data_IF_651030998621
#
_entry.id   IF_651030998621
#
_cell.length_a   1.000
_cell.length_b   1.000
_cell.length_c   1.000
_cell.angle_alpha   90.00
_cell.angle_beta   90.00
_cell.angle_gamma   90.00
#
_symmetry.space_group_name_H-M   'P 1'
#
loop_
_entity.id
_entity.type
_entity.pdbx_description
1 polymer ?
#
# COMPACT_ATOMS: atom_id res chain seq x y z
N UNK A 1 -14.36 -26.72 103.57
CA UNK A 1 -15.06 -27.22 103.23
C UNK A 1 -15.32 -26.33 102.22
N UNK A 2 -15.55 -24.51 102.67
CA UNK A 2 -16.23 -23.29 102.09
C UNK A 2 -15.53 -23.56 100.41
N UNK A 3 -14.14 -23.29 101.03
CA UNK A 3 -13.50 -22.02 99.52
C UNK A 3 -13.52 -23.06 98.79
N UNK A 4 -13.35 -24.80 98.45
CA UNK A 4 -13.46 -25.26 97.02
C UNK A 4 -15.11 -25.36 96.34
N UNK A 5 -15.73 -25.26 97.25
CA UNK A 5 -17.25 -25.50 96.51
C UNK A 5 -17.21 -23.63 95.69
N UNK A 6 -16.76 -22.59 96.98
CA UNK A 6 -16.73 -21.69 95.97
C UNK A 6 -16.01 -21.49 94.55
N UNK A 7 -14.41 -21.99 94.72
CA UNK A 7 -13.73 -22.35 93.89
C UNK A 7 -14.52 -23.11 92.52
N UNK A 8 -15.31 -24.07 92.82
CA UNK A 8 -15.85 -25.34 91.67
C UNK A 8 -16.98 -23.83 91.09
N UNK A 9 -17.64 -23.28 91.65
CA UNK A 9 -18.61 -22.35 91.35
C UNK A 9 -17.90 -21.11 89.97
N UNK A 10 -16.76 -20.87 90.86
CA UNK A 10 -16.02 -19.87 89.74
C UNK A 10 -15.49 -20.39 88.47
N UNK A 11 -14.96 -21.82 88.42
CA UNK A 11 -14.46 -22.91 87.58
C UNK A 11 -15.97 -22.67 86.48
N UNK A 12 -16.96 -23.32 87.19
CA UNK A 12 -18.23 -23.23 86.38
C UNK A 12 -18.85 -21.52 85.79
N UNK A 13 -18.58 -20.79 86.10
CA UNK A 13 -18.73 -19.58 85.85
C UNK A 13 -17.89 -19.06 84.79
N UNK A 14 -16.61 -19.52 84.72
CA UNK A 14 -15.70 -19.34 83.60
C UNK A 14 -15.79 -19.84 82.52
N UNK A 15 -15.89 -21.43 81.93
CA UNK A 15 -16.78 -21.84 81.57
C UNK A 15 -17.42 -21.27 80.72
N UNK A 16 -18.54 -21.44 81.70
CA UNK A 16 -20.55 -20.44 80.65
C UNK A 16 -19.32 -19.37 79.84
N UNK A 17 -18.38 -18.30 80.54
CA UNK A 17 -17.72 -17.29 79.63
C UNK A 17 -17.24 -17.64 78.82
N UNK A 18 -16.07 -18.83 78.54
CA UNK A 18 -15.62 -18.97 77.35
C UNK A 18 -16.40 -19.51 76.66
N UNK A 19 -17.46 -20.85 76.67
CA UNK A 19 -18.10 -21.26 75.70
C UNK A 19 -19.26 -19.78 75.34
N UNK A 20 -19.09 -18.85 75.96
CA UNK A 20 -20.14 -16.98 75.35
C UNK A 20 -19.56 -16.34 74.67
N UNK A 21 -18.37 -16.72 74.71
CA UNK A 21 -16.99 -15.51 73.92
C UNK A 21 -16.72 -16.16 72.78
N UNK A 22 -16.09 -18.31 72.64
CA UNK A 22 -16.62 -18.99 71.27
C UNK A 22 -17.71 -18.29 70.82
N UNK A 23 -18.81 -18.34 71.31
CA UNK A 23 -20.36 -18.01 70.33
C UNK A 23 -19.87 -16.82 69.69
N UNK A 24 -19.56 -15.77 70.90
CA UNK A 24 -19.52 -14.69 70.01
C UNK A 24 -18.80 -14.84 69.21
N UNK A 25 -17.10 -14.91 69.25
CA UNK A 25 -15.91 -14.81 68.15
C UNK A 25 -16.82 -15.68 67.09
N UNK A 26 -17.37 -17.08 67.07
CA UNK A 26 -17.88 -17.68 65.88
C UNK A 26 -19.18 -16.99 64.91
N UNK A 27 -20.09 -16.11 65.93
CA UNK A 27 -21.02 -15.46 65.66
C UNK A 27 -20.30 -13.87 64.55
N UNK A 28 -19.28 -13.26 64.77
CA UNK A 28 -18.93 -12.23 64.29
C UNK A 28 -18.42 -12.81 62.84
N UNK A 29 -17.10 -13.87 63.33
CA UNK A 29 -16.67 -14.29 62.05
C UNK A 29 -17.56 -14.91 61.28
N UNK A 30 -18.52 -15.52 61.27
CA UNK A 30 -19.42 -15.55 60.29
C UNK A 30 -19.82 -14.30 59.54
N UNK A 31 -20.49 -13.51 60.53
CA UNK A 31 -21.26 -11.92 59.90
C UNK A 31 -20.15 -11.57 59.11
N UNK A 32 -18.71 -11.20 59.31
CA UNK A 32 -17.78 -10.99 58.56
C UNK A 32 -17.39 -11.51 56.96
N UNK A 33 -17.03 -12.65 57.46
CA UNK A 33 -17.57 -13.53 56.13
C UNK A 33 -18.65 -13.17 54.71
N UNK A 34 -20.12 -12.93 55.93
CA UNK A 34 -21.06 -13.03 54.63
C UNK A 34 -21.15 -11.26 53.93
N UNK A 35 -20.67 -10.42 54.97
CA UNK A 35 -20.11 -9.27 54.27
C UNK A 35 -19.30 -8.79 53.36
N UNK A 36 -18.28 -9.55 53.63
CA UNK A 36 -17.06 -10.06 52.24
C UNK A 36 -17.35 -10.58 51.44
N UNK A 37 -18.66 -11.34 51.43
CA UNK A 37 -19.09 -12.41 50.21
C UNK A 37 -20.09 -11.14 49.21
N UNK A 38 -20.78 -10.14 50.15
CA UNK A 38 -22.12 -9.56 49.36
C UNK A 38 -20.80 -8.40 48.86
N UNK A 39 -19.52 -7.45 49.08
CA UNK A 39 -18.95 -7.01 48.25
C UNK A 39 -18.08 -7.29 47.25
N UNK A 40 -17.27 -8.66 47.20
CA UNK A 40 -16.90 -9.48 46.85
C UNK A 40 -18.46 -9.46 45.08
N UNK A 41 -19.31 -10.02 45.31
CA UNK A 41 -19.85 -9.82 44.68
C UNK A 41 -20.63 -8.76 43.70
N UNK A 42 -20.69 -7.60 44.68
CA UNK A 42 -20.85 -6.10 44.27
C UNK A 42 -20.06 -5.90 43.49
N UNK A 43 -18.48 -6.14 43.79
CA UNK A 43 -17.81 -5.53 42.99
C UNK A 43 -17.14 -6.00 41.64
N UNK A 44 -18.05 -7.78 41.51
CA UNK A 44 -18.05 -8.64 40.28
C UNK A 44 -18.75 -8.22 39.32
N UNK A 45 -20.01 -7.66 39.85
CA UNK A 45 -21.44 -7.42 39.07
C UNK A 45 -20.51 -6.04 38.41
N UNK A 46 -19.86 -4.83 39.22
CA UNK A 46 -19.68 -3.75 38.41
C UNK A 46 -18.17 -4.25 37.55
N UNK A 47 -17.47 -4.58 37.73
CA UNK A 47 -16.49 -5.31 36.86
C UNK A 47 -16.97 -6.02 35.48
N UNK A 48 -18.31 -6.29 35.74
CA UNK A 48 -18.46 -6.41 34.40
C UNK A 48 -19.59 -5.93 33.81
N UNK A 49 -19.99 -4.40 34.15
CA UNK A 49 -20.42 -3.53 33.66
C UNK A 49 -19.42 -2.64 33.16
N UNK A 50 -18.60 -2.30 33.80
CA UNK A 50 -17.02 -1.91 33.60
C UNK A 50 -16.29 -2.72 32.07
N UNK A 51 -16.52 -4.09 31.89
CA UNK A 51 -16.16 -4.59 30.87
C UNK A 51 -16.74 -4.41 29.68
N UNK A 52 -18.10 -4.43 29.88
CA UNK A 52 -19.10 -3.85 28.83
C UNK A 52 -18.69 -2.44 28.50
N UNK A 53 -18.75 -1.76 29.34
CA UNK A 53 -18.73 -0.19 28.20
C UNK A 53 -17.02 -0.43 27.90
N UNK A 54 -16.06 -0.74 28.58
CA UNK A 54 -15.05 -1.03 27.69
C UNK A 54 -15.08 -1.48 26.06
N UNK A 55 -15.60 -2.40 26.33
CA UNK A 55 -16.07 -3.46 25.08
C UNK A 55 -16.73 -2.04 24.16
N UNK A 56 -17.59 -1.22 24.39
CA UNK A 56 -18.07 -0.66 23.56
C UNK A 56 -17.79 0.39 23.50
N UNK A 57 -16.72 1.18 24.22
CA UNK A 57 -15.92 2.61 23.63
C UNK A 57 -15.02 2.29 22.69
N UNK A 58 -13.96 0.94 22.99
CA UNK A 58 -13.10 0.07 21.90
C UNK A 58 -13.98 -0.02 20.63
N UNK A 59 -15.39 -0.52 20.36
CA UNK A 59 -15.97 -0.05 18.95
C UNK A 59 -16.23 0.94 18.59
N UNK A 60 -16.43 1.94 19.21
CA UNK A 60 -16.19 3.42 18.97
C UNK A 60 -15.58 3.68 18.70
N UNK A 61 -14.20 3.71 19.65
CA UNK A 61 -12.84 4.09 18.62
C UNK A 61 -12.23 3.31 17.56
N UNK A 62 -12.35 1.98 16.81
CA UNK A 62 -12.48 1.44 15.78
C UNK A 62 -13.20 2.08 14.52
N UNK A 63 -14.40 2.95 15.01
CA UNK A 63 -15.41 2.97 14.15
C UNK A 63 -14.81 4.49 13.52
N UNK A 64 -14.48 5.08 14.62
CA UNK A 64 -13.87 6.74 14.20
C UNK A 64 -12.79 6.49 14.05
N UNK A 65 -11.92 5.95 14.29
CA UNK A 65 -10.36 5.47 13.34
C UNK A 65 -10.47 5.55 12.37
N UNK A 66 -11.61 4.31 11.37
CA UNK A 66 -12.13 3.98 10.42
C UNK A 66 -12.59 5.23 9.05
N UNK A 67 -13.68 6.14 10.32
CA UNK A 67 -14.00 7.27 9.56
C UNK A 67 -13.28 8.28 9.17
N UNK A 68 -12.20 8.82 10.01
CA UNK A 68 -11.13 9.37 10.07
C UNK A 68 -9.88 8.80 8.36
N UNK A 69 -9.45 7.81 8.73
CA UNK A 69 -8.92 7.27 7.36
C UNK A 69 -9.30 7.36 6.32
N UNK A 70 -10.96 7.01 6.31
CA UNK A 70 -12.02 7.19 5.30
C UNK A 70 -11.70 9.13 4.49
N UNK A 71 -11.38 9.62 5.54
CA UNK A 71 -11.46 11.43 5.06
C UNK A 71 -9.90 11.57 4.99
N UNK A 72 -8.70 11.21 5.30
CA UNK A 72 -7.71 11.60 4.98
C UNK A 72 -7.60 11.06 3.89
N UNK A 73 -7.58 9.40 3.32
CA UNK A 73 -7.95 9.30 1.72
C UNK A 73 -8.53 10.28 0.97
N UNK A 74 -9.69 10.87 1.70
CA UNK A 74 -10.03 12.15 0.71
C UNK A 74 -9.24 12.91 -0.18
N UNK A 75 -8.93 13.74 1.56
CA UNK A 75 -7.95 14.42 1.02
C UNK A 75 -6.50 14.08 0.26
N UNK A 76 -6.28 13.32 0.52
CA UNK A 76 -5.03 12.96 -0.70
C UNK A 76 -5.33 12.55 -1.71
N UNK A 77 -6.67 12.42 -2.34
CA UNK A 77 -7.22 12.30 -3.60
C UNK A 77 -7.31 13.75 -4.13
N UNK A 78 -8.20 14.76 -3.46
CA UNK A 78 -8.33 16.08 -3.51
C UNK A 78 -6.88 16.54 -3.67
N UNK A 79 -5.66 16.20 -3.25
CA UNK A 79 -4.30 16.83 -3.65
C UNK A 79 -3.61 16.35 -4.41
N UNK A 80 -3.49 14.75 -4.86
CA UNK A 80 -2.98 14.73 -5.92
C UNK A 80 -3.98 15.30 -6.86
N UNK A 81 -5.49 15.49 -6.76
CA UNK A 81 -6.20 15.79 -8.55
C UNK A 81 -6.00 17.48 -8.87
N UNK A 82 -5.45 18.97 -7.41
CA UNK A 82 -5.01 19.22 -7.99
C UNK A 82 -3.42 19.37 -8.47
N UNK A 83 -2.49 18.51 -7.57
CA UNK A 83 -1.61 18.58 -8.14
C UNK A 83 -1.70 18.40 -9.57
N UNK A 84 -2.32 17.53 -10.26
CA UNK A 84 -2.97 16.44 -10.90
C UNK A 84 -3.30 17.99 -12.72
N UNK A 85 -4.16 19.14 -12.30
CA UNK A 85 -5.29 20.32 -12.57
C UNK A 85 -4.10 20.89 -12.89
N UNK A 86 -3.47 21.69 -11.85
CA UNK A 86 -2.40 22.09 -11.91
C UNK A 86 -0.89 21.95 -12.96
N UNK A 87 -0.62 20.75 -13.27
CA UNK A 87 0.13 20.21 -13.81
C UNK A 87 -0.12 20.53 -15.95
N UNK A 88 -1.78 20.11 -15.88
CA UNK A 88 -2.25 20.28 -17.02
C UNK A 88 -2.91 21.48 -17.38
N UNK A 89 -2.89 22.39 -17.01
CA UNK A 89 -3.20 23.67 -17.07
C UNK A 89 -1.75 24.25 -16.85
N UNK A 90 -0.59 24.10 -16.61
CA UNK A 90 0.67 24.44 -17.03
C UNK A 90 1.15 23.87 -17.96
N UNK A 91 0.95 22.51 -18.93
CA UNK A 91 0.90 22.02 -20.76
C UNK A 91 0.09 23.02 -21.43
N UNK A 92 -0.66 23.49 -20.87
CA UNK A 92 -1.94 24.05 -21.86
C UNK A 92 -1.79 25.24 -22.36
N UNK A 93 -1.20 26.03 -20.99
CA UNK A 93 -0.94 27.81 -20.97
C UNK A 93 0.38 27.79 -21.90
N UNK A 94 1.52 26.71 -21.59
CA UNK A 94 2.91 26.58 -22.86
C UNK A 94 2.49 26.00 -24.38
N UNK A 95 1.72 25.55 -24.82
CA UNK A 95 0.65 25.06 -25.89
C UNK A 95 -0.10 25.61 -26.35
N UNK A 96 -0.17 26.93 -25.77
CA UNK A 96 -0.72 28.01 -26.25
C UNK A 96 0.17 29.31 -25.92
N UNK A 97 1.17 29.30 -25.89
CA UNK A 97 2.10 30.01 -26.04
C UNK A 97 2.04 31.54 -24.69
N UNK A 98 1.67 31.05 -24.00
CA UNK A 98 0.82 31.68 -22.81
C UNK A 98 2.05 31.66 -21.63
N UNK A 99 2.12 32.79 -20.83
CA UNK A 99 3.26 32.00 -19.56
C UNK A 99 2.61 30.95 -18.76
N UNK A 100 2.88 30.20 -18.27
CA UNK A 100 3.16 28.80 -17.68
C UNK A 100 2.33 29.15 -16.89
N UNK A 101 2.53 29.67 -15.68
CA UNK A 101 1.86 30.11 -14.39
C UNK A 101 0.85 31.22 -14.39
N UNK A 102 0.55 31.81 -15.21
CA UNK A 102 -1.33 32.57 -15.70
C UNK A 102 -1.77 31.71 -14.56
N UNK A 103 -2.70 30.78 -15.53
CA UNK A 103 -3.97 30.13 -14.60
C UNK A 103 -3.93 29.53 -13.83
N UNK A 104 -2.37 29.26 -12.97
CA UNK A 104 -2.35 28.63 -11.85
C UNK A 104 -3.01 29.54 -10.66
N UNK A 105 -3.13 30.74 -10.58
CA UNK A 105 -3.42 31.58 -9.41
C UNK A 105 -4.77 31.33 -8.97
N UNK A 106 -5.67 31.18 -9.70
CA UNK A 106 -6.96 30.51 -9.48
C UNK A 106 -7.23 29.41 -8.98
N UNK A 107 -6.40 28.48 -8.91
CA UNK A 107 -5.99 26.99 -8.48
C UNK A 107 -5.61 26.71 -7.32
N UNK A 108 -6.67 26.19 -6.44
CA UNK A 108 -6.10 26.16 -4.81
C UNK A 108 -4.24 25.15 -4.86
N UNK A 109 -3.64 25.72 -4.30
CA UNK A 109 -2.40 25.29 -3.46
C UNK A 109 -2.04 23.66 -3.07
N UNK A 110 -1.00 23.24 -3.73
CA UNK A 110 -0.73 21.92 -3.49
C UNK A 110 0.43 21.24 -4.22
N UNK A 111 0.72 20.32 -3.42
CA UNK A 111 2.75 19.98 -3.76
C UNK A 111 2.24 18.89 -4.64
N UNK A 112 3.76 17.79 -4.86
CA UNK A 112 4.00 16.83 -5.27
C UNK A 112 3.39 15.56 -4.46
N UNK A 113 2.47 14.97 -4.77
CA UNK A 113 2.00 14.10 -3.86
C UNK A 113 3.46 12.91 -3.09
N UNK A 114 3.59 12.64 -2.19
CA UNK A 114 4.11 12.33 -0.93
C UNK A 114 4.30 10.67 -1.68
N UNK A 115 5.87 10.24 -1.57
CA UNK A 115 6.00 8.64 -2.08
C UNK A 115 6.71 8.09 -0.58
N UNK A 116 5.74 7.57 0.25
CA UNK A 116 6.37 6.68 1.30
C UNK A 116 7.09 5.69 0.90
N UNK A 117 7.50 4.45 1.95
CA UNK A 117 8.36 3.45 1.74
C UNK A 117 7.25 2.24 1.16
N UNK A 118 6.17 2.41 1.48
CA UNK A 118 4.80 1.32 1.33
C UNK A 118 4.03 1.91 -0.15
N UNK A 119 4.74 2.62 -0.16
CA UNK A 119 4.35 3.08 -2.07
C UNK A 119 4.08 1.74 -2.98
N UNK A 120 3.05 1.72 -3.52
CA UNK A 120 2.81 0.80 -4.73
C UNK A 120 3.92 0.46 -5.75
N UNK A 121 4.89 1.68 -5.50
CA UNK A 121 5.38 1.88 -7.07
C UNK A 121 6.68 0.64 -6.61
N UNK A 122 7.15 0.83 -5.40
CA UNK A 122 8.50 0.23 -4.51
C UNK A 122 7.98 -1.26 -4.67
N UNK A 123 7.16 -1.66 -4.93
CA UNK A 123 6.38 -3.08 -4.94
C UNK A 123 6.45 -4.31 -6.67
N UNK A 124 6.84 -2.89 -7.32
CA UNK A 124 6.69 -2.92 -8.77
C UNK A 124 8.54 -2.90 -9.40
N UNK A 125 8.61 -4.18 -10.13
CA UNK A 125 9.98 -4.28 -10.81
C UNK A 125 10.14 -3.62 -12.45
N UNK A 126 9.93 -2.06 -12.42
CA UNK A 126 10.36 -1.65 -13.47
C UNK A 126 12.07 -1.93 -14.08
N UNK A 127 12.19 -2.14 -15.10
CA UNK A 127 13.72 -2.69 -15.10
C UNK A 127 13.88 -2.59 -16.72
N UNK A 128 14.95 -2.14 -17.15
CA UNK A 128 15.50 -2.23 -18.47
C UNK A 128 15.44 -3.47 -18.93
N UNK A 129 15.09 -4.04 -20.05
CA UNK A 129 15.11 -5.00 -20.97
C UNK A 129 15.29 -4.99 -22.49
N UNK A 130 16.13 -5.60 -22.79
CA UNK A 130 16.63 -5.63 -24.07
C UNK A 130 15.48 -6.73 -25.27
N UNK A 131 15.17 -5.95 -25.94
CA UNK A 131 14.07 -7.19 -27.04
C UNK A 131 15.35 -7.61 -27.89
N UNK A 132 15.29 -8.92 -27.64
CA UNK A 132 16.26 -9.75 -28.46
C UNK A 132 15.68 -10.62 -29.74
N UNK A 133 14.42 -10.61 -29.66
CA UNK A 133 13.66 -11.43 -30.81
C UNK A 133 11.98 -10.78 -30.44
N UNK A 134 11.31 -10.38 -31.95
CA UNK A 134 10.24 -9.94 -32.39
C UNK A 134 9.22 -10.29 -33.11
N UNK A 135 7.96 -10.45 -33.04
CA UNK A 135 7.21 -11.19 -34.09
C UNK A 135 6.10 -11.23 -33.83
N UNK A 136 4.92 -11.39 -35.31
CA UNK A 136 4.04 -10.96 -35.02
C UNK A 136 2.85 -12.80 -34.90
N UNK A 137 2.11 -12.37 -33.62
CA UNK A 137 1.90 -13.71 -33.16
C UNK A 137 0.34 -14.18 -34.37
N UNK A 138 0.36 -15.79 -33.87
CA UNK A 138 -0.25 -16.23 -35.15
C UNK A 138 -1.83 -16.27 -35.25
N UNK A 139 -2.36 -16.57 -33.45
CA UNK A 139 -3.47 -16.18 -34.08
C UNK A 139 -4.18 -14.76 -33.34
N UNK A 140 -3.46 -13.87 -33.21
CA UNK A 140 -3.78 -12.67 -32.44
C UNK A 140 -3.38 -11.27 -32.89
N UNK A 141 -4.12 -10.46 -33.86
CA UNK A 141 -3.54 -9.45 -35.25
C UNK A 141 -3.05 -8.08 -34.60
N UNK A 142 -3.43 -7.90 -32.97
CA UNK A 142 -2.95 -6.76 -32.71
C UNK A 142 -1.80 -6.93 -31.90
N UNK A 143 -1.11 -8.47 -31.39
CA UNK A 143 -0.06 -8.88 -30.68
C UNK A 143 1.11 -9.15 -31.05
N UNK A 144 2.22 -8.45 -31.11
CA UNK A 144 3.98 -9.15 -30.98
C UNK A 144 4.06 -9.69 -29.74
N UNK A 145 4.54 -11.33 -30.15
CA UNK A 145 5.60 -11.75 -29.02
C UNK A 145 6.90 -11.43 -29.24
N UNK A 146 7.59 -11.51 -27.84
CA UNK A 146 8.42 -10.69 -27.90
C UNK A 146 9.99 -11.97 -27.12
N UNK A 147 10.80 -11.95 -26.80
CA UNK A 147 12.00 -12.46 -25.99
C UNK A 147 12.68 -11.35 -25.50
N UNK A 148 12.43 -10.92 -24.43
CA UNK A 148 13.30 -10.22 -23.94
C UNK A 148 14.53 -10.16 -23.05
N UNK A 149 15.32 -9.96 -23.06
CA UNK A 149 16.59 -10.07 -22.23
C UNK A 149 16.70 -9.16 -20.70
N UNK A 150 15.90 -9.52 -19.91
CA UNK A 150 15.69 -8.27 -18.39
C UNK A 150 16.94 -8.54 -17.37
N UNK A 151 18.00 -9.06 -17.76
CA UNK A 151 19.00 -9.48 -16.89
C UNK A 151 18.95 -10.36 -16.16
N UNK A 152 20.31 -10.99 -15.75
CA UNK A 152 20.37 -12.34 -14.94
C UNK A 152 19.62 -12.19 -13.24
N UNK A 153 19.31 -10.91 -12.68
CA UNK A 153 18.99 -10.70 -11.47
C UNK A 153 17.37 -10.90 -11.87
N UNK A 154 16.66 -10.59 -12.74
CA UNK A 154 15.75 -10.86 -12.81
C UNK A 154 14.78 -11.69 -13.61
N UNK A 155 15.94 -12.85 -14.11
CA UNK A 155 15.78 -14.33 -14.02
C UNK A 155 15.99 -14.64 -15.35
N UNK A 156 16.69 -13.37 -16.31
CA UNK A 156 17.51 -13.22 -18.11
C UNK A 156 15.89 -12.79 -19.02
N UNK A 157 16.08 -14.01 -20.26
CA UNK A 157 15.17 -14.15 -20.88
C UNK A 157 13.83 -14.00 -20.40
N UNK A 158 12.89 -13.25 -20.73
CA UNK A 158 11.19 -13.52 -20.80
C UNK A 158 10.47 -13.44 -21.80
N UNK A 159 9.58 -14.38 -22.10
CA UNK A 159 8.89 -14.44 -23.23
C UNK A 159 7.49 -13.34 -22.75
N UNK A 160 7.16 -12.28 -23.40
CA UNK A 160 5.90 -11.25 -23.61
C UNK A 160 5.13 -11.12 -24.65
N UNK A 161 4.16 -10.77 -24.36
CA UNK A 161 3.29 -10.57 -25.87
C UNK A 161 2.62 -9.21 -25.76
N UNK A 162 3.30 -8.02 -26.20
CA UNK A 162 2.73 -6.81 -26.33
C UNK A 162 1.60 -6.28 -27.33
N UNK A 163 0.58 -5.11 -27.38
CA UNK A 163 -0.23 -5.06 -28.11
C UNK A 163 -0.04 -3.91 -29.48
N UNK A 164 1.20 -4.04 -29.38
CA UNK A 164 2.02 -3.17 -30.40
C UNK A 164 1.95 -3.41 -31.62
N UNK A 165 1.47 -4.42 -32.42
CA UNK A 165 1.46 -4.88 -33.70
C UNK A 165 0.99 -3.73 -34.46
N UNK A 166 -0.15 -2.75 -34.09
CA UNK A 166 -0.85 -1.80 -34.72
C UNK A 166 0.18 -0.39 -34.96
N UNK A 167 1.34 -0.15 -34.23
CA UNK A 167 2.17 0.77 -34.27
C UNK A 167 3.69 0.24 -34.17
N UNK A 168 4.04 -1.00 -34.36
CA UNK A 168 5.34 -1.04 -34.51
C UNK A 168 5.27 -2.37 -35.47
N UNK A 169 6.18 -2.09 -36.65
CA UNK A 169 6.96 -3.93 -36.85
C UNK A 169 7.50 -4.26 -35.95
N UNK A 170 7.47 -5.77 -35.83
CA UNK A 170 8.31 -6.65 -35.23
C UNK A 170 10.06 -6.09 -35.38
N UNK A 171 10.02 -5.94 -36.63
CA UNK A 171 11.59 -6.02 -37.30
C UNK A 171 12.47 -4.72 -36.63
N UNK A 172 11.56 -3.52 -35.63
CA UNK A 172 11.71 -1.89 -35.75
C UNK A 172 12.18 -2.61 -34.14
N UNK A 173 11.58 -3.53 -33.17
CA UNK A 173 11.67 -3.67 -31.67
C UNK A 173 12.83 -4.10 -31.09
N UNK A 174 13.52 -5.13 -32.59
CA UNK A 174 14.84 -6.15 -32.32
C UNK A 174 15.95 -5.17 -31.82
N UNK A 175 16.61 -5.94 -30.79
CA UNK A 175 17.40 -4.93 -30.02
C UNK A 175 17.83 -3.65 -29.61
N UNK A 176 16.04 -3.07 -29.61
CA UNK A 176 15.85 -2.00 -28.36
C UNK A 176 15.73 -1.93 -27.38
N UNK A 177 16.23 -1.11 -26.48
CA UNK A 177 15.71 -0.85 -25.01
C UNK A 177 15.02 -0.05 -24.55
N UNK A 178 13.76 -1.26 -24.02
CA UNK A 178 12.64 -0.64 -23.35
C UNK A 178 12.61 -0.74 -21.77
N UNK A 179 11.46 -0.41 -20.99
CA UNK A 179 10.88 -0.90 -19.57
C UNK A 179 9.75 -2.08 -19.53
N UNK A 180 10.47 -2.56 -18.79
CA UNK A 180 9.67 -4.04 -18.66
C UNK A 180 9.14 -3.80 -17.14
N UNK A 181 7.92 -3.83 -16.61
CA UNK A 181 7.41 -4.99 -15.50
C UNK A 181 7.66 -6.12 -15.28
N UNK A 182 8.87 -6.29 -14.70
CA UNK A 182 9.14 -7.93 -14.66
C UNK A 182 9.00 -8.86 -13.41
N UNK A 183 8.07 -8.27 -12.59
CA UNK A 183 7.11 -9.13 -11.54
C UNK A 183 5.98 -9.80 -11.55
N UNK A 184 5.41 -9.74 -12.76
CA UNK A 184 3.95 -9.78 -13.13
C UNK A 184 4.35 -11.30 -13.20
N UNK A 185 3.27 -11.80 -12.66
CA UNK A 185 2.97 -13.54 -13.03
C UNK A 185 2.47 -13.72 -13.98
N UNK A 186 2.95 -15.05 -14.98
CA UNK A 186 3.15 -15.15 -16.12
C UNK A 186 1.74 -15.72 -16.33
N UNK A 187 1.09 -15.04 -17.41
CA UNK A 187 -0.22 -15.04 -18.17
C UNK A 187 0.07 -15.64 -19.47
N UNK A 188 -0.88 -16.49 -20.09
CA UNK A 188 -0.75 -16.96 -21.31
C UNK A 188 -1.91 -15.91 -21.96
N UNK A 189 -1.56 -15.22 -23.11
CA UNK A 189 -2.42 -13.99 -24.03
C UNK A 189 -2.36 -14.83 -25.37
N UNK A 190 -3.40 -15.23 -25.70
CA UNK A 190 -3.93 -15.92 -26.85
C UNK A 190 -2.85 -17.45 -27.02
N UNK A 191 -2.78 -18.15 -26.12
CA UNK A 191 -2.04 -19.40 -26.25
C UNK A 191 -0.32 -18.73 -26.14
N UNK A 192 0.11 -17.85 -26.04
CA UNK A 192 1.25 -17.33 -26.21
C UNK A 192 1.73 -16.86 -24.30
N UNK A 193 2.66 -17.56 -23.88
CA UNK A 193 3.26 -17.39 -22.48
C UNK A 193 3.94 -16.07 -22.71
N UNK A 194 3.20 -15.09 -21.45
CA UNK A 194 3.88 -13.69 -21.10
C UNK A 194 3.54 -13.32 -19.86
N UNK A 195 5.07 -13.13 -19.52
CA UNK A 195 6.13 -13.25 -18.08
C UNK A 195 6.59 -11.50 -17.62
N UNK A 196 5.23 -10.52 -18.03
CA UNK A 196 6.25 -9.54 -17.83
C UNK A 196 4.99 -8.63 -19.03
N UNK A 197 5.48 -7.40 -18.86
CA UNK A 197 4.50 -5.97 -19.96
C UNK A 197 5.62 -4.92 -20.18
N UNK A 198 5.67 -4.52 -21.84
CA UNK A 198 6.26 -3.19 -22.13
C UNK A 198 5.91 -2.15 -21.51
N UNK A 199 6.42 -1.35 -20.72
CA UNK A 199 5.98 -0.01 -20.63
C UNK A 199 5.77 1.18 -21.28
N UNK A 200 4.74 1.62 -22.22
CA UNK A 200 4.38 2.41 -23.51
C UNK A 200 3.90 3.63 -23.10
N UNK A 201 4.33 4.92 -23.74
CA UNK A 201 3.43 5.90 -23.78
C UNK A 201 2.22 5.93 -24.16
N UNK A 202 0.72 6.14 -23.83
CA UNK A 202 -0.24 5.74 -24.86
C UNK A 202 -1.70 6.65 -24.60
N UNK A 203 -1.90 7.34 -25.75
CA UNK A 203 -2.81 8.49 -25.65
C UNK A 203 -3.92 7.66 -25.34
N UNK A 204 -5.21 8.71 -24.30
CA UNK A 204 -6.09 8.00 -24.06
C UNK A 204 -7.03 7.19 -25.31
N UNK A 205 -7.12 7.69 -26.28
CA UNK A 205 -8.04 7.24 -27.51
C UNK A 205 -7.18 6.00 -28.01
N UNK A 206 -6.25 5.62 -27.50
CA UNK A 206 -5.11 4.66 -28.04
C UNK A 206 -5.12 4.93 -29.63
N UNK A 207 -4.84 6.52 -30.28
CA UNK A 207 -4.56 6.55 -31.65
C UNK A 207 -3.09 6.87 -31.45
N UNK A 208 -2.58 7.12 -30.49
CA UNK A 208 -0.87 6.52 -30.49
C UNK A 208 -0.20 5.77 -29.68
N UNK A 209 0.31 5.05 -29.52
CA UNK A 209 1.22 4.54 -28.28
C UNK A 209 2.74 4.54 -28.92
N UNK A 210 3.62 4.25 -27.74
CA UNK A 210 5.22 4.92 -27.88
C UNK A 210 5.62 3.80 -27.20
N UNK A 211 6.87 2.82 -27.06
CA UNK A 211 7.00 2.26 -25.91
C UNK A 211 8.22 3.35 -25.48
N UNK A 212 8.23 3.17 -24.19
CA UNK A 212 9.46 3.91 -23.38
C UNK A 212 10.94 3.46 -23.04
N UNK A 213 11.49 4.38 -24.02
CA UNK A 213 13.15 4.17 -24.28
C UNK A 213 14.36 4.74 -23.07
N UNK A 214 14.65 3.92 -22.62
CA UNK A 214 15.99 3.86 -21.97
C UNK A 214 16.43 4.76 -22.37
N UNK A 215 17.69 5.18 -21.26
CA UNK A 215 19.21 5.93 -22.18
C UNK A 215 20.00 5.06 -22.83
N UNK A 216 20.87 5.08 -23.77
CA UNK A 216 21.16 4.56 -24.59
C UNK A 216 22.42 3.65 -23.92
N UNK A 217 22.88 3.89 -22.74
CA UNK A 217 23.68 3.38 -21.89
C UNK A 217 23.63 2.59 -21.34
N UNK A 218 22.08 2.39 -20.73
CA UNK A 218 21.76 1.16 -19.67
C UNK A 218 21.84 -0.16 -20.06
N UNK A 219 21.87 -1.07 -19.65
CA UNK A 219 21.98 -2.03 -19.84
C UNK A 219 20.80 -3.01 -19.07
N UNK A 220 20.52 -4.18 -19.68
CA UNK A 220 19.03 -5.44 -18.99
C UNK A 220 19.63 -5.40 -17.96
N UNK A 221 18.51 -5.14 -16.99
CA UNK A 221 18.27 -5.62 -15.59
C UNK A 221 18.34 -4.23 -14.54
N UNK A 222 18.78 -3.82 -15.35
CA UNK A 222 18.99 -2.02 -14.52
C UNK A 222 17.73 -1.57 -13.69
N UNK A 223 17.24 -1.37 -12.62
CA UNK A 223 15.89 -0.97 -11.98
C UNK A 223 15.33 0.88 -12.17
N UNK A 224 14.79 0.64 -12.46
CA UNK A 224 14.22 1.80 -12.57
C UNK A 224 14.10 2.75 -11.78
N UNK A 225 14.45 3.80 -11.32
CA UNK A 225 13.88 4.64 -9.60
C UNK A 225 13.33 5.98 -9.72
N UNK A 226 13.26 6.72 -8.70
CA UNK A 226 12.51 7.46 -8.39
C UNK A 226 13.80 8.76 -8.47
N UNK A 227 13.52 9.73 -8.96
CA UNK A 227 14.79 11.07 -8.78
C UNK A 227 14.55 11.65 -7.09
N UNK A 228 15.65 11.73 -6.59
CA UNK A 228 15.65 12.25 -5.00
C UNK A 228 15.31 11.33 -4.16
N UNK A 229 14.79 10.05 -4.90
CA UNK A 229 14.11 8.87 -3.12
C UNK A 229 15.36 7.74 -3.23
N UNK A 230 15.09 7.40 -2.04
CA UNK A 230 15.94 6.08 -2.22
C UNK A 230 15.50 5.17 -2.33
N UNK A 231 16.13 3.62 -2.88
CA UNK A 231 14.99 2.46 -3.29
C UNK A 231 14.71 2.19 -1.94
N UNK A 232 13.74 1.39 -1.81
CA UNK A 232 13.11 0.63 -1.13
C UNK A 232 14.16 -0.36 -0.53
N UNK A 233 14.00 -0.56 0.58
CA UNK A 233 15.15 -2.08 1.14
C UNK A 233 13.77 -3.10 0.94
N UNK A 234 12.76 -3.30 1.03
CA UNK A 234 12.06 -4.31 0.52
C UNK A 234 11.82 -4.82 -0.87
N UNK A 235 12.31 -6.50 -0.37
CA UNK A 235 12.24 -7.25 -1.46
C UNK A 235 10.88 -7.51 -2.25
N UNK A 236 10.85 -6.87 -3.95
CA UNK A 236 9.69 -7.44 -4.48
C UNK A 236 8.77 -8.67 -4.30
N UNK A 237 7.65 -8.92 -4.75
CA UNK A 237 6.95 -9.93 -4.76
C UNK A 237 6.53 -10.01 -5.98
N UNK A 238 5.99 -11.47 -6.57
CA UNK A 238 5.29 -11.47 -8.15
C UNK A 238 3.74 -10.59 -7.68
N UNK A 239 3.43 -10.30 -9.04
CA UNK A 239 2.22 -9.58 -8.65
C UNK A 239 1.27 -10.28 -9.50
N UNK A 240 0.20 -10.87 -8.69
CA UNK A 240 -1.15 -11.11 -9.64
C UNK A 240 -1.86 -10.21 -10.33
N UNK A 241 -2.13 -9.72 -11.77
CA UNK A 241 -3.32 -8.85 -11.91
C UNK A 241 -4.33 -9.76 -11.54
N UNK A 242 -4.89 -10.39 -11.31
CA UNK A 242 -6.21 -10.78 -10.93
C UNK A 242 -6.65 -10.62 -9.46
N UNK A 243 -5.55 -10.12 -8.89
CA UNK A 243 -5.66 -9.69 -7.56
C UNK A 243 -5.96 -8.48 -7.69
N UNK A 244 -7.51 -7.94 -6.88
CA UNK A 244 -7.43 -6.48 -6.73
C UNK A 244 -6.76 -5.68 -5.55
N UNK A 245 -5.97 -6.39 -5.34
CA UNK A 245 -5.17 -5.31 -4.19
C UNK A 245 -3.42 -5.49 -4.77
N UNK A 246 -3.18 -5.58 -6.12
CA UNK A 246 -2.22 -6.03 -6.66
C UNK A 246 -1.29 -4.66 -6.57
N UNK A 247 -0.26 -4.65 -6.74
CA UNK A 247 0.63 -3.20 -6.61
C UNK A 247 0.94 -2.44 -8.29
N UNK A 248 0.56 -3.21 -9.12
CA UNK A 248 0.66 -2.63 -10.47
C UNK A 248 -0.15 -1.85 -10.58
N UNK A 249 -1.57 -2.01 -10.55
CA UNK A 249 -2.75 -1.61 -10.33
C UNK A 249 -3.03 0.00 -9.86
N UNK A 250 -2.60 -0.51 -8.24
CA UNK A 250 -2.40 1.10 -7.48
C UNK A 250 -0.83 1.67 -7.84
N UNK A 251 -0.36 1.41 -8.75
CA UNK A 251 0.49 2.43 -9.00
C UNK A 251 0.99 2.95 -10.62
N UNK A 252 -0.31 2.21 -11.35
CA UNK A 252 -0.34 2.39 -12.89
C UNK A 252 -0.94 4.09 -12.96
N UNK A 253 -1.76 4.02 -12.45
CA UNK A 253 -2.32 5.62 -12.71
C UNK A 253 -1.57 6.44 -12.19
N UNK A 254 -0.35 6.55 -11.53
CA UNK A 254 0.29 7.91 -11.15
C UNK A 254 1.39 7.63 -12.10
N UNK A 255 1.82 6.70 -13.19
CA UNK A 255 2.52 6.60 -14.14
C UNK A 255 1.90 7.32 -15.53
N UNK A 256 3.42 8.45 -15.83
CA UNK A 256 2.99 9.41 -16.98
C UNK A 256 3.98 9.95 -17.79
N UNK A 257 4.17 10.38 -18.97
CA UNK A 257 4.75 11.23 -19.35
C UNK A 257 4.26 12.55 -19.31
N UNK A 258 5.25 13.90 -18.94
CA UNK A 258 5.03 14.64 -18.46
C UNK A 258 5.20 16.12 -19.77
N UNK A 259 4.58 17.31 -19.26
CA UNK A 259 4.92 18.17 -20.35
C UNK A 259 5.99 18.29 -21.65
N UNK A 260 7.21 17.99 -21.19
CA UNK A 260 8.63 17.92 -21.74
C UNK A 260 8.89 16.52 -21.93
N UNK A 261 7.59 15.49 -22.49
CA UNK A 261 8.26 13.84 -22.72
C UNK A 261 9.32 13.33 -21.71
N UNK A 262 8.99 13.76 -20.41
CA UNK A 262 9.73 12.86 -19.59
C UNK A 262 8.82 11.86 -18.56
N UNK A 263 9.28 10.24 -18.45
CA UNK A 263 8.02 9.69 -17.27
C UNK A 263 8.43 10.50 -16.22
N UNK A 264 7.06 10.33 -15.14
CA UNK A 264 7.10 10.58 -13.94
C UNK A 264 6.06 9.78 -13.44
N UNK A 265 6.48 9.58 -12.02
CA UNK A 265 5.60 8.54 -10.90
C UNK A 265 5.18 9.81 -9.80
N UNK A 266 3.81 10.03 -9.62
CA UNK A 266 3.65 11.49 -8.55
C UNK A 266 4.46 12.24 -8.52
N UNK A 267 4.89 12.91 -9.77
CA UNK A 267 5.87 14.14 -10.22
C UNK A 267 7.21 13.69 -10.17
N UNK A 268 7.77 12.73 -9.44
CA UNK A 268 9.11 12.17 -9.64
C UNK A 268 8.65 12.07 -11.16
N UNK A 269 10.61 12.37 -10.90
CA UNK A 269 11.51 11.61 -12.64
C UNK A 269 11.14 10.00 -12.56
N UNK A 270 10.90 9.67 -13.25
CA UNK A 270 11.73 7.96 -13.58
C UNK A 270 13.43 8.20 -14.41
N UNK A 271 14.12 7.47 -13.36
CA UNK A 271 15.48 7.97 -13.28
C UNK A 271 16.06 6.52 -14.10
N UNK A 272 16.91 6.09 -14.63
CA UNK A 272 18.22 4.93 -14.54
C UNK A 272 19.54 5.69 -14.76
N UNK A 273 20.00 5.28 -13.57
CA UNK A 273 21.62 5.63 -13.91
C UNK A 273 21.65 7.34 -13.42
N UNK A 274 20.61 7.64 -12.91
CA UNK A 274 20.49 9.45 -12.75
C UNK A 274 20.11 10.26 -13.93
N UNK A 275 19.65 9.48 -14.86
CA UNK A 275 19.53 10.02 -16.66
C UNK A 275 17.68 9.82 -16.38
N UNK A 276 16.78 10.75 -17.22
CA UNK A 276 15.42 10.65 -17.25
C UNK A 276 15.25 9.56 -17.95
N UNK A 277 14.30 9.20 -18.05
CA UNK A 277 13.21 7.84 -19.13
C UNK A 277 12.30 9.25 -20.12
N UNK A 278 12.25 9.01 -21.21
CA UNK A 278 11.61 9.82 -22.21
C UNK A 278 10.88 8.97 -22.92
N UNK A 279 9.47 9.54 -23.84
CA UNK A 279 9.04 8.92 -24.72
C UNK A 279 9.66 10.05 -25.81
N UNK A 280 9.57 8.96 -27.18
CA UNK A 280 9.74 9.62 -28.10
C UNK A 280 9.35 10.94 -28.63
N UNK A 281 8.07 11.03 -28.82
CA UNK A 281 7.31 12.30 -28.58
C UNK A 281 6.26 12.93 -28.18
N UNK A 282 5.67 11.90 -27.77
CA UNK A 282 4.17 11.90 -26.67
C UNK A 282 4.64 12.56 -25.46
N UNK A 283 3.81 13.56 -25.15
CA UNK A 283 3.43 14.27 -23.82
C UNK A 283 1.95 14.30 -22.93
N UNK A 284 2.32 14.57 -22.44
CA UNK A 284 0.45 14.67 -21.03
C UNK A 284 -0.01 13.47 -21.16
N UNK A 285 0.77 12.79 -21.72
CA UNK A 285 -0.33 11.00 -21.85
C UNK A 285 0.27 9.88 -20.73
N UNK A 286 -0.79 9.20 -20.35
CA UNK A 286 -0.17 8.12 -19.24
C UNK A 286 0.77 6.77 -19.68
N UNK A 287 1.29 6.09 -18.66
CA UNK A 287 2.06 5.20 -18.60
C UNK A 287 1.17 3.86 -19.11
N UNK A 288 1.56 3.19 -20.06
CA UNK A 288 0.39 1.36 -19.45
C UNK A 288 1.83 0.25 -20.12
#
# INVERSE_FOLDING_TARGET
>A
MSSVADMEKKMEELEKRMDTIEEMEKSQACGDAEELKKENEALRAENEELKIKLEKDEYRIKHLIRSLEEEEKKEEVIERLNYRIRTLVRSLNVAEGRPANEDLKALPASAKPKVEESDPFWGVDLVVGRIVKAWKHEKADKLICEVIDCGEAFGGERKIASGLFLFYRPEDLEGKLVVVVANLKEKPLVGYPSHGMVLCACKEDHSAVQVLEPPADAVPGMKITLEGLPASTEATKEINLRSKSNKWDAAQPELRVDANGEAVYKGYYLTVNGKHLKAASLTDVPLS
#
